data_IF_629878401024
#
_entry.id   IF_629878401024
#
_cell.length_a   1.000
_cell.length_b   1.000
_cell.length_c   1.000
_cell.angle_alpha   90.00
_cell.angle_beta   90.00
_cell.angle_gamma   90.00
#
_symmetry.space_group_name_H-M   'P 1'
#
loop_
_entity.id
_entity.type
_entity.pdbx_description
1 polymer ?
#
# COMPACT_ATOMS: atom_id res chain seq x y z
N UNK A 1 18.90 12.41 -13.77
CA UNK A 1 19.79 13.29 -14.23
C UNK A 1 19.51 14.67 -13.15
N UNK A 2 20.81 15.03 -12.22
CA UNK A 2 21.45 15.70 -12.06
C UNK A 2 20.71 16.59 -10.93
N UNK A 3 20.56 17.22 -9.86
CA UNK A 3 20.72 18.54 -9.35
C UNK A 3 22.14 18.30 -8.61
N UNK A 4 23.22 19.26 -8.83
CA UNK A 4 24.35 19.62 -8.33
C UNK A 4 24.44 20.57 -7.35
N UNK A 5 24.48 20.37 -6.28
CA UNK A 5 25.19 21.23 -5.13
C UNK A 5 25.16 23.01 -4.78
N UNK A 6 24.68 23.07 -3.80
CA UNK A 6 24.99 24.09 -3.18
C UNK A 6 25.52 23.91 -1.65
N UNK A 7 26.63 24.74 -0.64
CA UNK A 7 27.30 23.94 0.35
C UNK A 7 26.42 24.38 1.88
N UNK A 8 26.63 23.88 2.42
CA UNK A 8 25.88 23.87 3.87
C UNK A 8 27.22 24.26 4.90
N UNK A 9 26.91 25.97 5.50
CA UNK A 9 27.20 26.04 6.53
C UNK A 9 26.58 27.57 6.90
N UNK A 10 25.83 27.32 8.37
CA UNK A 10 25.97 28.46 9.22
C UNK A 10 25.34 27.67 10.43
N UNK A 11 26.45 27.20 11.54
CA UNK A 11 26.07 27.08 12.61
C UNK A 11 25.01 27.64 13.65
N UNK A 12 23.84 26.75 13.94
CA UNK A 12 22.85 27.46 15.42
C UNK A 12 23.53 26.76 16.36
N UNK A 13 24.34 27.63 17.17
CA UNK A 13 24.69 27.06 18.88
C UNK A 13 23.44 27.47 19.49
N UNK A 14 23.06 26.30 19.92
CA UNK A 14 22.25 26.40 21.39
C UNK A 14 22.11 24.95 22.18
N UNK A 15 22.18 25.27 23.76
CA UNK A 15 22.35 23.89 24.96
C UNK A 15 21.19 23.01 24.28
N UNK A 16 22.09 21.85 24.67
CA UNK A 16 21.66 20.42 24.52
C UNK A 16 21.59 20.12 25.78
N UNK A 17 19.84 19.29 25.81
CA UNK A 17 19.82 18.10 27.29
C UNK A 17 20.58 16.89 26.65
N UNK A 18 21.40 16.51 27.19
CA UNK A 18 22.04 15.34 27.16
C UNK A 18 21.44 13.60 26.35
N UNK A 19 20.01 13.35 26.79
CA UNK A 19 19.23 12.60 26.70
C UNK A 19 18.79 12.36 25.09
N UNK A 20 18.69 14.14 24.36
CA UNK A 20 18.06 13.64 22.47
C UNK A 20 19.32 13.52 21.91
N UNK A 21 20.27 13.62 22.38
CA UNK A 21 21.79 13.58 20.90
C UNK A 21 22.09 12.29 20.78
N UNK A 22 21.82 11.42 21.21
CA UNK A 22 22.11 9.78 20.90
C UNK A 22 20.68 9.38 19.60
N UNK A 23 19.47 9.88 20.10
CA UNK A 23 18.62 9.39 19.14
C UNK A 23 18.37 10.13 17.69
N UNK A 24 18.74 11.44 18.04
CA UNK A 24 19.16 12.24 17.19
C UNK A 24 20.02 11.89 15.72
N UNK A 25 21.07 11.44 16.41
CA UNK A 25 22.37 11.31 15.68
C UNK A 25 22.44 10.00 14.41
N UNK A 26 21.80 9.17 15.07
CA UNK A 26 21.33 7.79 14.37
C UNK A 26 20.15 8.25 13.43
N UNK A 27 18.83 8.86 13.73
CA UNK A 27 18.52 9.18 13.14
C UNK A 27 18.80 10.71 11.65
N UNK A 28 19.51 11.03 12.03
CA UNK A 28 20.45 12.55 11.20
C UNK A 28 20.92 11.86 9.99
N UNK A 29 21.39 10.61 10.01
CA UNK A 29 21.72 9.51 8.54
C UNK A 29 20.92 9.26 7.84
N UNK A 30 19.45 9.35 8.19
CA UNK A 30 18.28 9.12 7.22
C UNK A 30 18.45 10.06 6.43
N UNK A 31 19.13 10.63 5.60
CA UNK A 31 19.18 11.93 4.40
C UNK A 31 18.29 11.24 3.60
N UNK A 32 17.17 10.88 3.11
CA UNK A 32 17.13 10.38 2.11
C UNK A 32 15.05 10.35 2.37
N UNK A 33 14.40 11.06 1.64
CA UNK A 33 12.96 11.13 1.52
C UNK A 33 11.95 11.44 2.52
N UNK A 34 12.31 12.03 3.60
CA UNK A 34 11.14 12.49 4.60
C UNK A 34 10.05 13.53 3.86
N UNK A 35 9.13 13.21 2.89
CA UNK A 35 8.63 14.31 2.80
C UNK A 35 7.53 14.58 3.72
N UNK A 36 7.36 15.60 4.34
CA UNK A 36 6.48 15.95 5.46
C UNK A 36 5.10 16.30 4.11
N UNK A 37 3.96 15.52 4.64
CA UNK A 37 2.67 15.27 4.43
C UNK A 37 1.89 16.23 5.83
N UNK A 38 1.55 17.22 5.14
CA UNK A 38 0.83 17.97 6.02
C UNK A 38 -0.87 17.18 5.55
N UNK A 39 -1.11 16.34 6.81
CA UNK A 39 -2.18 15.86 6.26
C UNK A 39 -3.59 16.64 6.69
N UNK A 40 -4.16 17.72 6.12
CA UNK A 40 -5.54 18.67 6.07
C UNK A 40 -6.57 17.87 7.05
N UNK A 41 -6.35 18.55 8.43
CA UNK A 41 -8.03 18.16 9.45
C UNK A 41 -8.51 16.88 9.05
N UNK A 42 -8.89 15.78 9.87
CA UNK A 42 -9.42 15.19 10.25
C UNK A 42 -10.05 16.05 11.17
N UNK A 43 -11.35 16.31 11.17
CA UNK A 43 -12.31 16.94 12.01
C UNK A 43 -12.42 16.19 12.64
N UNK A 44 -12.36 15.82 14.31
CA UNK A 44 -12.52 15.13 15.24
C UNK A 44 -13.41 15.72 16.39
N UNK A 45 -14.71 16.32 16.19
CA UNK A 45 -15.40 17.23 17.04
C UNK A 45 -15.40 16.54 18.35
N UNK A 46 -14.62 16.96 19.55
CA UNK A 46 -14.77 16.81 21.25
C UNK A 46 -15.81 17.47 21.66
N UNK A 47 -17.23 16.96 22.23
CA UNK A 47 -17.97 17.75 23.05
C UNK A 47 -17.22 17.67 24.28
N UNK A 48 -16.69 18.51 24.58
CA UNK A 48 -15.70 19.26 25.80
C UNK A 48 -17.39 19.82 26.62
N UNK A 49 -17.30 19.66 28.27
CA UNK A 49 -19.14 20.05 28.72
C UNK A 49 -19.53 21.90 28.35
N UNK A 50 -18.74 22.89 27.58
CA UNK A 50 -18.71 24.34 27.26
C UNK A 50 -19.45 24.56 25.61
N UNK A 51 -19.49 23.03 25.13
CA UNK A 51 -20.62 23.51 23.78
C UNK A 51 -19.06 24.18 22.42
N UNK A 52 -17.84 24.29 22.80
CA UNK A 52 -17.08 24.41 21.72
C UNK A 52 -16.64 23.02 20.99
N UNK A 53 -16.91 23.11 19.39
CA UNK A 53 -16.17 22.34 18.76
C UNK A 53 -14.97 23.10 18.46
N UNK A 54 -13.98 21.64 19.44
CA UNK A 54 -12.66 21.83 19.22
C UNK A 54 -12.13 21.37 18.00
N UNK A 55 -11.88 21.99 16.82
CA UNK A 55 -11.33 21.43 15.86
C UNK A 55 -9.54 20.76 16.12
N UNK A 56 -9.51 19.49 16.46
CA UNK A 56 -8.19 18.90 16.72
C UNK A 56 -7.58 18.74 15.50
N UNK A 57 -6.48 19.59 14.90
CA UNK A 57 -5.63 18.81 14.42
C UNK A 57 -4.43 18.41 13.97
N UNK A 58 -4.45 17.37 13.27
CA UNK A 58 -3.53 16.33 13.28
C UNK A 58 -2.39 16.27 12.29
N UNK A 59 -1.04 15.86 13.08
CA UNK A 59 0.19 15.80 12.39
C UNK A 59 0.66 14.49 11.73
N UNK A 60 1.68 14.05 10.90
CA UNK A 60 2.31 13.13 10.72
C UNK A 60 3.21 12.91 9.58
N UNK A 61 4.46 11.50 9.80
CA UNK A 61 5.17 11.68 9.07
C UNK A 61 5.10 10.44 7.87
N UNK A 62 5.13 10.60 6.72
CA UNK A 62 5.06 9.57 5.78
C UNK A 62 6.84 8.96 5.36
N UNK A 63 6.58 7.70 5.99
CA UNK A 63 8.12 6.57 5.96
C UNK A 63 7.45 5.69 5.35
N UNK A 64 8.14 4.78 4.13
CA UNK A 64 7.86 4.11 3.77
C UNK A 64 8.24 2.72 4.55
N UNK A 65 7.80 1.55 5.13
CA UNK A 65 8.12 0.01 5.36
C UNK A 65 9.14 -0.33 5.24
N UNK A 66 9.43 -0.46 3.28
CA UNK A 66 10.97 -0.49 2.95
C UNK A 66 11.61 -0.14 3.03
N UNK A 67 11.48 1.66 3.54
CA UNK A 67 12.89 2.49 4.14
C UNK A 67 13.17 2.93 5.43
N UNK A 68 12.78 2.02 6.27
CA UNK A 68 12.94 1.64 8.05
C UNK A 68 14.65 0.99 7.67
N UNK A 69 15.03 0.44 8.98
CA UNK A 69 16.84 0.37 8.91
C UNK A 69 16.35 -0.85 9.24
N UNK A 70 17.02 -2.23 8.84
CA UNK A 70 17.22 -3.15 9.00
C UNK A 70 18.26 -3.82 8.63
N UNK A 71 19.07 -5.36 8.84
CA UNK A 71 20.45 -6.52 8.60
C UNK A 71 19.82 -7.08 7.13
N UNK A 72 18.68 -6.77 6.76
CA UNK A 72 18.48 -7.79 5.91
C UNK A 72 17.81 -6.99 4.63
N UNK A 73 18.54 -5.54 4.35
CA UNK A 73 18.57 -5.60 2.95
C UNK A 73 16.95 -4.80 2.39
N UNK A 74 15.89 -4.95 3.13
CA UNK A 74 15.31 -3.86 3.18
C UNK A 74 14.18 -3.61 4.84
N UNK A 75 13.28 -2.48 4.81
CA UNK A 75 12.83 -2.16 5.88
C UNK A 75 11.67 -3.39 6.73
N UNK A 76 11.46 -4.09 7.15
CA UNK A 76 10.37 -4.92 7.94
C UNK A 76 9.67 -4.59 9.35
N UNK A 77 8.41 -5.36 9.68
CA UNK A 77 7.84 -5.31 11.12
C UNK A 77 8.43 -5.34 12.15
N UNK A 78 9.78 -5.42 12.02
CA UNK A 78 10.86 -5.52 12.87
C UNK A 78 10.96 -4.45 14.19
N UNK A 79 11.96 -4.31 15.28
CA UNK A 79 12.28 -3.25 15.97
C UNK A 79 11.96 -2.08 15.13
N UNK A 80 12.83 -1.93 13.98
CA UNK A 80 12.94 -0.61 13.65
C UNK A 80 11.78 -0.07 13.07
N UNK A 81 10.93 -1.43 12.94
CA UNK A 81 9.30 -0.15 12.79
C UNK A 81 8.60 0.00 14.29
N UNK A 82 8.72 -0.64 15.37
CA UNK A 82 8.66 -0.57 16.64
C UNK A 82 9.09 0.96 17.56
N UNK A 83 10.17 1.24 17.21
CA UNK A 83 11.30 2.11 17.33
C UNK A 83 11.01 3.69 16.32
N UNK A 84 10.46 3.94 15.31
CA UNK A 84 10.12 4.53 14.69
C UNK A 84 8.71 4.73 15.32
N UNK A 85 7.55 3.82 15.90
CA UNK A 85 6.32 4.56 16.21
C UNK A 85 6.86 5.31 17.67
N UNK A 86 7.81 4.72 18.32
CA UNK A 86 8.01 5.55 19.54
C UNK A 86 8.53 6.99 19.42
N UNK A 87 9.32 7.14 18.24
CA UNK A 87 9.65 8.48 17.60
C UNK A 87 8.85 8.94 17.51
N UNK A 88 7.47 8.69 16.25
CA UNK A 88 6.45 9.22 16.29
C UNK A 88 5.72 9.85 17.63
N UNK A 89 5.63 8.93 18.41
CA UNK A 89 4.62 9.34 19.66
C UNK A 89 5.71 10.71 20.48
N UNK A 90 6.98 10.49 20.59
CA UNK A 90 7.69 11.65 21.43
C UNK A 90 7.34 12.85 20.80
N UNK A 91 7.69 12.88 18.85
CA UNK A 91 7.65 14.03 18.97
C UNK A 91 6.08 14.59 18.17
N UNK A 92 5.28 13.89 19.51
CA UNK A 92 3.82 14.13 19.66
C UNK A 92 3.08 14.31 17.74
N UNK A 93 3.69 13.89 17.03
CA UNK A 93 3.01 13.25 16.31
C UNK A 93 1.95 11.39 15.75
N UNK A 94 0.70 12.05 15.30
CA UNK A 94 -0.23 11.30 16.04
C UNK A 94 -0.72 10.40 14.28
N UNK A 95 0.31 10.37 13.16
CA UNK A 95 -0.29 10.00 12.18
C UNK A 95 1.43 9.23 11.37
N UNK A 96 1.54 8.17 11.19
CA UNK A 96 2.63 7.36 10.23
C UNK A 96 1.42 6.95 9.11
N UNK A 97 2.28 7.66 7.36
CA UNK A 97 1.85 7.54 6.38
C UNK A 97 2.82 6.58 5.92
N UNK A 98 2.11 5.41 5.38
CA UNK A 98 2.96 4.73 4.49
C UNK A 98 2.91 4.27 3.17
N UNK A 99 3.12 3.87 2.76
CA UNK A 99 3.37 3.34 1.16
C UNK A 99 2.36 2.08 0.82
N UNK A 100 1.51 1.96 -0.24
CA UNK A 100 0.73 0.39 0.39
C UNK A 100 1.61 -0.69 0.24
N UNK A 101 1.22 -1.53 0.97
CA UNK A 101 1.60 -2.90 1.61
C UNK A 101 1.55 -3.98 0.78
N UNK A 102 0.85 -3.84 -0.73
CA UNK A 102 0.65 -5.08 -1.36
C UNK A 102 2.29 -5.65 -1.76
N UNK A 103 2.42 -7.07 -2.74
CA UNK A 103 3.57 -7.27 -2.69
C UNK A 103 3.72 -6.66 -4.23
N UNK A 104 5.11 -6.20 -4.56
CA UNK A 104 5.64 -5.46 -5.77
C UNK A 104 5.83 -6.66 -6.65
N UNK A 105 5.54 -6.45 -7.86
CA UNK A 105 5.78 -7.13 -9.04
C UNK A 105 7.63 -6.30 -9.91
N UNK A 106 7.88 -6.65 -10.97
CA UNK A 106 8.55 -6.23 -12.40
C UNK A 106 8.69 -4.87 -11.89
N UNK A 107 9.07 -4.09 -11.70
CA UNK A 107 9.71 -2.82 -11.67
C UNK A 107 9.64 -2.44 -10.10
N UNK A 108 9.55 -2.83 -8.80
CA UNK A 108 9.71 -2.68 -7.55
C UNK A 108 8.56 -1.58 -7.29
N UNK A 109 7.31 -1.41 -7.79
CA UNK A 109 6.20 -0.53 -7.55
C UNK A 109 5.52 -1.27 -6.41
N UNK A 110 4.89 -0.46 -5.54
CA UNK A 110 3.79 -1.00 -4.43
C UNK A 110 2.53 -0.33 -5.13
N UNK A 111 2.75 0.38 -6.16
CA UNK A 111 1.51 1.08 -7.49
C UNK A 111 1.14 -0.06 -8.38
N UNK A 112 1.75 -0.97 -8.45
CA UNK A 112 1.67 -2.30 -9.90
C UNK A 112 2.14 -3.67 -8.48
N UNK A 113 0.79 -3.79 -7.97
CA UNK A 113 0.95 -4.88 -6.92
C UNK A 113 0.27 -6.29 -8.05
N UNK A 114 0.77 -7.29 -7.80
CA UNK A 114 0.14 -8.62 -8.31
C UNK A 114 -1.16 -8.96 -6.88
N UNK A 115 -1.38 -8.37 -6.65
CA UNK A 115 -2.65 -8.47 -5.85
C UNK A 115 -3.31 -7.18 -5.02
N UNK A 116 -4.59 -6.94 -5.10
CA UNK A 116 -5.45 -5.81 -4.36
C UNK A 116 -5.51 -6.27 -2.50
N UNK A 117 -5.04 -7.25 -1.90
CA UNK A 117 -5.51 -7.74 -1.10
C UNK A 117 -4.35 -8.51 -0.02
N UNK A 118 -3.24 -8.85 -0.98
CA UNK A 118 -2.00 -9.77 -0.41
C UNK A 118 -1.19 -8.51 0.08
N UNK A 119 -0.61 -8.94 1.39
CA UNK A 119 0.58 -8.22 1.97
C UNK A 119 2.23 -8.52 0.90
N UNK A 120 2.78 -8.07 1.40
CA UNK A 120 3.94 -7.74 1.02
C UNK A 120 5.39 -8.90 1.30
N UNK A 121 5.66 -10.04 1.17
CA UNK A 121 6.65 -10.49 1.38
C UNK A 121 7.83 -10.13 2.03
N UNK A 122 8.13 -9.46 1.54
CA UNK A 122 9.61 -8.50 2.17
C UNK A 122 9.38 -8.08 3.14
N UNK A 123 8.19 -7.65 3.89
CA UNK A 123 8.10 -7.14 5.47
C UNK A 123 8.12 -7.78 6.60
N UNK A 124 8.00 -9.31 6.10
CA UNK A 124 7.73 -10.19 7.18
C UNK A 124 9.27 -10.17 7.95
N UNK A 125 8.81 -9.68 9.09
CA UNK A 125 10.55 -9.77 9.63
C UNK A 125 11.27 -10.89 10.19
N UNK A 126 12.53 -11.53 9.61
CA UNK A 126 13.43 -12.19 9.63
C UNK A 126 13.53 -12.55 10.97
N UNK A 127 14.13 -11.42 12.28
CA UNK A 127 14.24 -12.06 13.49
C UNK A 127 12.92 -12.08 14.15
N UNK A 128 11.93 -12.23 14.13
CA UNK A 128 11.27 -12.93 14.47
C UNK A 128 10.69 -14.24 14.61
N UNK A 129 10.82 -14.63 12.83
CA UNK A 129 10.99 -15.95 12.57
C UNK A 129 12.40 -16.62 13.48
N UNK A 130 13.14 -15.96 13.32
CA UNK A 130 14.17 -16.67 14.50
C UNK A 130 14.38 -16.59 15.67
N UNK A 131 13.61 -15.86 16.51
CA UNK A 131 12.92 -16.13 17.86
C UNK A 131 11.42 -17.30 18.07
N UNK A 132 11.23 -16.85 17.08
CA UNK A 132 10.16 -18.48 17.29
C UNK A 132 10.38 -19.73 16.77
N UNK A 133 12.44 -19.48 16.49
CA UNK A 133 12.52 -20.80 16.40
C UNK A 133 12.39 -21.66 14.53
N UNK A 134 11.90 -20.44 13.78
CA UNK A 134 11.75 -21.26 12.69
C UNK A 134 12.79 -20.83 11.60
N UNK A 135 13.58 -20.06 11.84
CA UNK A 135 15.16 -19.83 11.65
C UNK A 135 16.20 -20.06 12.31
N UNK A 136 17.36 -19.96 11.91
CA UNK A 136 18.39 -20.03 12.91
C UNK A 136 19.47 -18.69 12.76
N UNK A 137 20.12 -18.31 13.16
CA UNK A 137 21.54 -17.31 12.86
C UNK A 137 21.84 -17.67 11.84
N UNK A 138 22.24 -18.79 11.60
CA UNK A 138 23.26 -19.73 10.65
C UNK A 138 22.31 -19.26 9.12
N UNK A 139 21.12 -19.43 9.03
CA UNK A 139 20.66 -19.46 7.85
C UNK A 139 20.01 -17.93 7.38
N UNK A 140 20.19 -16.86 8.29
CA UNK A 140 20.60 -15.70 8.00
C UNK A 140 22.02 -15.37 7.57
N UNK A 141 23.05 -15.70 7.96
CA UNK A 141 24.32 -15.34 7.88
C UNK A 141 24.26 -15.90 6.50
N UNK A 142 23.80 -16.77 6.19
CA UNK A 142 23.87 -17.71 4.53
C UNK A 142 23.81 -16.95 3.60
N UNK A 143 22.84 -15.79 3.49
CA UNK A 143 22.33 -15.12 2.24
C UNK A 143 23.07 -13.81 2.27
N UNK A 144 22.77 -13.11 1.02
CA UNK A 144 23.11 -11.86 0.87
C UNK A 144 22.31 -11.32 0.93
N UNK A 145 22.17 -9.68 1.60
CA UNK A 145 21.17 -9.01 1.73
C UNK A 145 21.34 -7.46 0.88
N UNK A 146 22.22 -7.51 -0.31
CA UNK A 146 22.34 -6.26 -0.77
C UNK A 146 23.97 -5.68 -0.35
N UNK A 147 24.34 -5.06 -1.18
CA UNK A 147 25.73 -4.42 -1.41
C UNK A 147 26.13 -2.97 -0.14
N UNK A 148 24.96 -1.86 -0.45
CA UNK A 148 24.71 -1.00 0.35
C UNK A 148 23.82 -0.90 1.55
N UNK A 149 23.59 -0.95 2.44
CA UNK A 149 22.60 -0.88 3.39
C UNK A 149 21.57 0.58 3.01
N UNK A 150 21.84 1.71 2.33
CA UNK A 150 21.04 2.70 2.07
C UNK A 150 20.78 2.41 0.98
N UNK A 151 20.58 0.98 -0.05
CA UNK A 151 19.48 0.74 -1.03
C UNK A 151 18.94 -0.67 -0.76
N UNK A 152 17.57 -0.67 -1.15
CA UNK A 152 16.80 -1.78 -1.86
C UNK A 152 17.59 -2.34 -3.22
N UNK A 153 17.99 -3.58 -3.05
CA UNK A 153 18.55 -4.38 -4.02
C UNK A 153 17.56 -5.44 -4.34
N UNK A 154 16.53 -5.17 -4.72
CA UNK A 154 15.32 -6.39 -5.29
C UNK A 154 15.55 -7.63 -5.90
N UNK A 155 17.00 -7.22 -6.76
CA UNK A 155 17.17 -8.52 -6.99
C UNK A 155 17.46 -9.55 -6.60
N UNK A 156 18.35 -9.10 -5.69
CA UNK A 156 19.21 -10.12 -4.23
C UNK A 156 18.05 -9.97 -3.24
N UNK A 157 17.21 -9.37 -2.92
CA UNK A 157 16.21 -10.05 -2.09
C UNK A 157 15.58 -10.61 -2.87
N UNK A 158 15.28 -10.74 -3.77
CA UNK A 158 14.09 -11.72 -4.32
C UNK A 158 15.05 -13.57 -4.07
N UNK A 159 15.85 -13.52 -4.74
CA UNK A 159 16.40 -14.72 -4.36
C UNK A 159 16.50 -14.69 -2.75
N UNK A 160 17.16 -14.62 -1.95
CA UNK A 160 17.85 -14.81 -0.79
C UNK A 160 16.19 -14.24 0.27
N UNK A 161 15.78 -13.72 0.20
CA UNK A 161 14.47 -13.54 1.32
C UNK A 161 14.03 -14.99 0.62
N UNK A 162 13.16 -15.05 -0.13
CA UNK A 162 12.41 -16.44 -0.70
C UNK A 162 12.95 -17.33 0.07
N UNK A 163 14.16 -18.05 -0.36
CA UNK A 163 15.27 -18.80 -0.21
C UNK A 163 14.92 -19.03 1.70
N UNK A 164 15.26 -17.65 2.16
CA UNK A 164 14.84 -17.84 4.12
C UNK A 164 13.28 -18.57 4.07
N UNK A 165 12.34 -17.46 3.55
CA UNK A 165 11.31 -17.58 3.96
C UNK A 165 10.56 -18.99 3.89
N UNK A 166 11.27 -19.75 2.73
CA UNK A 166 11.00 -21.39 2.12
C UNK A 166 11.60 -21.97 3.52
N UNK A 167 12.92 -21.84 3.84
CA UNK A 167 12.86 -22.73 5.35
C UNK A 167 12.45 -22.23 6.22
N UNK A 168 11.76 -21.17 6.80
CA UNK A 168 10.79 -21.04 7.83
C UNK A 168 9.35 -21.53 7.77
N UNK A 169 9.08 -21.84 6.29
CA UNK A 169 7.91 -22.93 6.10
C UNK A 169 7.83 -23.98 6.20
N UNK A 170 9.53 -24.80 6.00
CA UNK A 170 9.79 -25.94 6.09
C UNK A 170 9.73 -26.21 7.56
N UNK A 171 10.12 -25.41 7.94
CA UNK A 171 10.50 -25.93 9.64
C UNK A 171 9.16 -25.37 10.68
N UNK A 172 7.86 -24.36 10.29
CA UNK A 172 6.97 -24.72 10.09
C UNK A 172 6.09 -25.41 10.52
N UNK A 173 6.24 -26.06 9.11
CA UNK A 173 5.43 -27.18 8.52
C UNK A 173 5.43 -28.60 9.17
N UNK A 174 6.90 -28.82 9.50
CA UNK A 174 7.30 -30.13 10.18
C UNK A 174 7.01 -29.88 12.01
N UNK A 175 6.33 -28.79 12.40
CA UNK A 175 6.25 -28.79 13.43
C UNK A 175 4.52 -28.87 13.78
N UNK A 176 3.76 -28.66 12.76
CA UNK A 176 2.58 -29.00 12.52
C UNK A 176 2.64 -30.11 11.79
N UNK A 177 3.46 -31.38 11.50
CA UNK A 177 2.96 -32.52 11.29
C UNK A 177 2.63 -33.18 12.21
N UNK A 178 1.22 -34.12 12.34
CA UNK A 178 1.25 -34.84 13.57
C UNK A 178 2.23 -36.26 13.89
N UNK A 179 2.37 -36.92 15.44
CA UNK A 179 2.91 -37.82 15.23
C UNK A 179 2.79 -39.36 14.39
N UNK A 180 1.77 -39.49 13.51
CA UNK A 180 1.53 -40.46 12.74
C UNK A 180 2.10 -40.15 11.28
N UNK A 181 2.59 -38.96 10.91
CA UNK A 181 2.84 -38.57 9.37
C UNK A 181 1.82 -38.29 8.28
N UNK A 182 0.86 -38.46 8.63
CA UNK A 182 -0.83 -38.40 7.72
C UNK A 182 -1.33 -36.87 7.91
N UNK A 183 -1.38 -36.73 8.95
CA UNK A 183 -2.06 -35.25 9.23
C UNK A 183 -1.75 -33.84 10.14
N UNK A 184 -1.54 -32.64 9.39
CA UNK A 184 -0.83 -31.78 10.05
C UNK A 184 -1.78 -30.63 10.72
N UNK A 185 -1.47 -30.38 11.91
CA UNK A 185 -2.45 -29.45 12.66
C UNK A 185 -1.70 -28.12 12.58
N UNK A 186 -2.63 -27.51 12.13
CA UNK A 186 -2.11 -26.44 12.04
C UNK A 186 -2.14 -25.29 13.31
N UNK A 187 -2.05 -24.49 13.70
CA UNK A 187 -2.50 -23.48 15.00
C UNK A 187 -4.03 -23.02 14.89
N UNK A 188 -4.72 -22.95 15.92
CA UNK A 188 -6.00 -22.35 15.74
C UNK A 188 -6.17 -20.88 14.92
N UNK A 189 -4.85 -19.52 15.22
CA UNK A 189 -4.47 -18.35 14.75
C UNK A 189 -4.69 -19.15 13.07
N UNK A 190 -3.43 -19.77 12.51
CA UNK A 190 -3.92 -19.68 11.05
C UNK A 190 -5.04 -20.22 10.37
N UNK A 191 -5.90 -20.93 11.23
CA UNK A 191 -7.57 -21.83 11.16
C UNK A 191 -7.90 -20.33 10.63
N UNK A 192 -8.30 -19.63 12.09
CA UNK A 192 -8.99 -18.30 11.68
C UNK A 192 -8.76 -17.50 10.87
N UNK A 193 -7.04 -16.83 10.54
CA UNK A 193 -6.62 -16.20 9.34
C UNK A 193 -7.33 -17.12 7.73
N UNK A 194 -6.97 -18.31 8.22
CA UNK A 194 -7.58 -18.59 6.42
C UNK A 194 -8.84 -18.45 5.95
N UNK A 195 -9.46 -18.50 7.54
CA UNK A 195 -11.04 -19.03 7.27
C UNK A 195 -11.40 -17.14 6.88
N UNK A 196 -11.30 -16.32 7.71
CA UNK A 196 -11.50 -14.80 7.49
C UNK A 196 -10.75 -13.99 6.29
N UNK A 197 -10.13 -14.70 5.91
CA UNK A 197 -9.52 -14.55 4.16
C UNK A 197 -9.46 -15.72 2.92
N UNK A 198 -10.49 -16.62 3.18
CA UNK A 198 -11.02 -17.40 2.08
C UNK A 198 -11.51 -17.02 0.64
N UNK A 199 -12.11 -15.33 0.79
CA UNK A 199 -12.19 -14.80 -0.34
C UNK A 199 -11.28 -14.07 -1.53
N UNK A 200 -10.21 -14.42 -0.80
CA UNK A 200 -8.94 -13.63 -1.71
C UNK A 200 -8.00 -14.44 -1.87
N UNK A 201 -7.02 -15.54 -0.17
CA UNK A 201 -6.52 -16.61 -0.21
C UNK A 201 -6.05 -17.33 -0.79
N UNK A 202 -7.01 -18.31 -1.09
CA UNK A 202 -7.33 -19.16 -1.97
C UNK A 202 -6.25 -19.21 -3.67
N UNK A 203 -7.58 -17.98 -3.82
CA UNK A 203 -6.79 -17.59 -5.46
C UNK A 203 -5.30 -16.91 -5.25
N UNK A 204 -5.45 -15.96 -4.62
CA UNK A 204 -3.84 -15.72 -4.28
C UNK A 204 -2.43 -16.70 -4.30
N UNK A 205 -2.73 -17.75 -3.10
CA UNK A 205 -1.27 -18.25 -3.46
C UNK A 205 -1.71 -19.55 -4.42
N UNK A 206 -3.02 -19.94 -5.26
CA UNK A 206 -3.02 -20.60 -6.46
C UNK A 206 -2.39 -19.56 -7.83
N UNK A 207 -2.74 -18.46 -7.61
CA UNK A 207 -1.93 -17.97 -8.45
C UNK A 207 -0.59 -17.63 -8.78
N UNK A 208 0.08 -17.35 -7.19
CA UNK A 208 1.45 -17.59 -6.94
C UNK A 208 2.14 -18.74 -7.53
N UNK A 209 1.19 -20.20 -6.86
CA UNK A 209 1.86 -20.90 -7.49
C UNK A 209 2.26 -21.24 -8.80
N UNK A 210 1.21 -21.20 -9.54
CA UNK A 210 1.08 -21.02 -11.09
C UNK A 210 2.55 -19.98 -11.69
N UNK A 211 2.21 -18.70 -10.91
CA UNK A 211 3.50 -17.51 -11.59
C UNK A 211 4.88 -18.50 -11.46
N UNK A 212 4.97 -19.30 -10.10
CA UNK A 212 6.32 -20.22 -10.13
C UNK A 212 6.35 -21.39 -10.87
N UNK A 213 5.64 -21.64 -11.32
CA UNK A 213 5.36 -22.81 -12.25
C UNK A 213 5.30 -22.55 -13.62
N UNK A 214 5.16 -21.06 -14.12
CA UNK A 214 5.70 -20.56 -15.42
C UNK A 214 6.58 -19.81 -15.16
N UNK A 215 7.42 -19.37 -14.16
CA UNK A 215 8.24 -19.10 -14.09
C UNK A 215 8.53 -17.21 -14.42
N UNK A 216 7.54 -16.97 -13.39
CA UNK A 216 6.99 -15.47 -12.92
C UNK A 216 6.50 -15.03 -14.50
N UNK A 217 6.25 -15.40 -15.20
CA UNK A 217 5.43 -14.79 -16.67
C UNK A 217 3.93 -14.37 -16.20
N UNK A 218 3.80 -13.36 -17.36
CA UNK A 218 2.75 -12.65 -17.39
C UNK A 218 1.42 -13.97 -17.56
N UNK A 219 0.62 -13.96 -17.05
CA UNK A 219 -0.91 -14.65 -16.48
C UNK A 219 -1.35 -15.07 -18.12
N UNK A 220 -1.31 -13.81 -19.10
CA UNK A 220 -2.21 -14.06 -20.09
C UNK A 220 -0.84 -14.92 -21.06
N UNK A 221 -0.18 -14.92 -20.67
CA UNK A 221 1.32 -16.29 -21.16
C UNK A 221 0.95 -17.34 -21.07
N UNK A 222 0.18 -17.76 -19.82
CA UNK A 222 -0.19 -19.27 -19.44
C UNK A 222 -0.54 -19.87 -20.45
N UNK A 223 -0.72 -21.55 -20.55
CA UNK A 223 -1.94 -21.64 -20.86
C UNK A 223 -2.64 -22.23 -20.91
N UNK A 224 -3.93 -22.36 -21.85
CA UNK A 224 -5.29 -21.73 -22.00
C UNK A 224 -5.93 -22.12 -20.86
N UNK A 225 -5.57 -23.51 -20.43
CA UNK A 225 -6.41 -24.08 -19.32
C UNK A 225 -6.18 -23.07 -17.91
N UNK A 226 -5.16 -22.59 -17.87
CA UNK A 226 -4.93 -21.80 -16.39
C UNK A 226 -4.88 -20.93 -17.15
N UNK A 227 -5.15 -19.78 -18.00
CA UNK A 227 -5.31 -18.95 -18.43
C UNK A 227 -6.84 -18.45 -18.18
N UNK A 228 -7.37 -18.95 -18.67
CA UNK A 228 -8.89 -19.57 -18.79
C UNK A 228 -9.80 -19.98 -17.58
N UNK A 229 -8.81 -20.07 -16.40
CA UNK A 229 -9.27 -20.71 -15.18
C UNK A 229 -10.39 -21.79 -15.29
N UNK A 230 -9.83 -22.69 -15.71
CA UNK A 230 -10.43 -24.37 -16.04
C UNK A 230 -9.91 -24.80 -14.71
N UNK A 231 -11.56 -25.44 -14.27
CA UNK A 231 -11.42 -25.89 -13.03
C UNK A 231 -11.25 -26.78 -12.53
N UNK A 232 -11.35 -27.83 -14.03
CA UNK A 232 -10.15 -29.66 -13.54
C UNK A 232 -8.96 -29.08 -13.45
N UNK A 233 -8.13 -28.70 -14.80
CA UNK A 233 -6.85 -28.05 -14.58
C UNK A 233 -6.40 -27.00 -13.03
N UNK A 234 -6.81 -26.54 -12.89
CA UNK A 234 -6.72 -26.09 -11.80
C UNK A 234 -6.60 -26.83 -10.42
N UNK A 235 -7.91 -27.49 -10.25
CA UNK A 235 -8.32 -28.50 -9.24
C UNK A 235 -6.86 -29.23 -9.11
N UNK A 236 -6.60 -30.37 -10.59
CA UNK A 236 -5.17 -30.93 -10.72
C UNK A 236 -4.10 -30.41 -10.28
N UNK A 237 -4.27 -28.69 -10.76
CA UNK A 237 -2.65 -28.19 -10.32
C UNK A 237 -2.17 -28.02 -9.14
N UNK A 238 -3.50 -27.41 -8.63
CA UNK A 238 -3.59 -27.09 -7.11
C UNK A 238 -3.43 -28.65 -6.28
N UNK A 239 -4.08 -30.24 -6.52
CA UNK A 239 -3.15 -30.73 -5.55
C UNK A 239 -2.42 -31.40 -5.91
N UNK A 240 -1.44 -31.12 -7.12
CA UNK A 240 -0.12 -31.59 -7.33
C UNK A 240 1.06 -30.21 -6.80
N UNK A 241 0.56 -29.46 -6.06
CA UNK A 241 1.24 -27.68 -6.11
C UNK A 241 1.08 -27.77 -4.16
N UNK A 242 0.52 -28.44 -3.63
CA UNK A 242 -0.35 -28.67 -2.13
C UNK A 242 1.63 -27.34 -1.52
N UNK A 243 2.25 -28.02 -1.29
CA UNK A 243 3.33 -27.62 -0.64
C UNK A 243 3.64 -25.66 -1.30
N UNK A 244 3.46 -25.65 -2.42
CA UNK A 244 3.71 -24.54 -3.27
C UNK A 244 2.47 -23.13 -2.78
N UNK A 245 1.41 -23.48 -2.71
CA UNK A 245 0.40 -23.08 -1.66
C UNK A 245 0.30 -23.00 -0.48
N UNK A 246 0.58 -23.68 0.02
CA UNK A 246 0.65 -23.66 1.43
C UNK A 246 1.74 -22.78 2.18
N UNK A 247 2.51 -22.51 0.93
CA UNK A 247 4.05 -21.72 1.67
C UNK A 247 3.66 -20.28 1.31
N UNK A 248 2.71 -19.94 0.40
CA UNK A 248 1.91 -18.78 -0.25
C UNK A 248 1.33 -18.25 1.16
N UNK A 249 0.08 -19.23 1.53
CA UNK A 249 -0.64 -18.98 2.61
C UNK A 249 -0.16 -18.28 3.81
N UNK A 250 1.14 -19.10 4.28
CA UNK A 250 2.09 -19.29 5.33
C UNK A 250 2.88 -17.79 5.49
N UNK A 251 3.23 -17.12 4.28
CA UNK A 251 3.85 -16.20 4.47
C UNK A 251 2.29 -15.41 4.56
N UNK A 252 1.09 -15.44 3.62
CA UNK A 252 0.48 -14.27 4.08
C UNK A 252 0.17 -14.36 5.78
N UNK A 253 0.16 -15.94 6.10
CA UNK A 253 -0.35 -15.26 7.55
C UNK A 253 1.11 -14.55 8.18
N UNK A 254 2.00 -15.26 8.19
CA UNK A 254 3.34 -14.31 9.15
C UNK A 254 3.24 -12.90 8.62
N UNK A 255 2.78 -12.04 7.57
CA UNK A 255 2.89 -10.78 7.21
C UNK A 255 1.41 -10.09 8.46
N UNK A 256 0.33 -10.86 8.43
CA UNK A 256 -1.01 -10.43 8.51
C UNK A 256 -0.41 -10.51 10.43
N UNK A 257 0.07 -11.50 11.01
CA UNK A 257 0.61 -11.44 12.40
C UNK A 257 1.36 -10.68 13.08
N UNK A 258 2.41 -10.69 12.26
CA UNK A 258 3.37 -9.49 12.07
C UNK A 258 3.26 -8.03 12.12
N UNK A 259 1.93 -7.81 11.27
CA UNK A 259 1.89 -6.49 10.95
C UNK A 259 0.76 -5.85 11.70
N UNK A 260 0.29 -7.04 12.73
CA UNK A 260 -1.40 -6.51 13.34
C UNK A 260 -0.64 -6.35 14.50
N UNK A 261 0.61 -7.00 15.30
CA UNK A 261 1.58 -6.81 16.07
C UNK A 261 1.90 -5.21 16.26
N UNK A 262 2.51 -4.63 14.47
CA UNK A 262 3.23 -3.28 14.43
C UNK A 262 1.97 -2.32 14.93
N UNK A 263 0.35 -2.34 13.93
CA UNK A 263 -0.78 -1.64 14.03
C UNK A 263 -1.10 -1.38 15.58
N UNK A 264 -0.98 -2.73 16.47
CA UNK A 264 -1.61 -2.39 17.80
C UNK A 264 -0.72 -1.38 18.66
N UNK A 265 0.24 -1.66 18.42
CA UNK A 265 1.73 -0.74 19.18
C UNK A 265 1.58 0.76 19.03
N UNK A 266 1.72 0.58 17.94
CA UNK A 266 0.99 2.16 16.82
C UNK A 266 -0.35 2.88 17.84
N UNK A 267 -1.06 1.99 17.43
CA UNK A 267 -2.56 2.36 18.18
C UNK A 267 -2.62 2.66 19.77
N UNK A 268 -1.82 1.56 20.66
CA UNK A 268 -1.50 1.95 21.82
C UNK A 268 -0.67 3.53 21.74
N UNK A 269 0.18 3.41 21.42
CA UNK A 269 1.03 4.94 21.25
C UNK A 269 0.21 5.93 21.19
N UNK A 270 -1.43 6.13 20.26
CA UNK A 270 -1.79 6.61 20.24
C UNK A 270 -1.69 7.63 19.07
N UNK A 271 -0.30 6.36 18.05
CA UNK A 271 -0.15 6.82 16.29
C UNK A 271 -1.19 5.92 15.41
N UNK A 272 -1.95 6.54 14.68
CA UNK A 272 -3.02 5.91 13.46
C UNK A 272 -1.92 5.80 12.21
N UNK A 273 -2.25 4.49 11.52
CA UNK A 273 -1.85 4.39 10.39
C UNK A 273 -2.62 4.66 8.85
N UNK A 274 -1.99 5.76 8.38
CA UNK A 274 -2.47 6.03 7.24
C UNK A 274 -1.48 5.09 5.79
N UNK A 275 -2.60 3.93 5.57
CA UNK A 275 -2.21 3.83 4.17
C UNK A 275 -2.58 3.77 3.11
N UNK A 276 -2.75 3.37 1.96
CA UNK A 276 -2.99 3.78 0.50
C UNK A 276 -3.54 2.30 0.23
N UNK A 277 -4.70 2.54 -1.04
CA UNK A 277 -4.52 1.69 -2.13
C UNK A 277 -4.87 2.49 -3.98
N UNK A 278 -3.82 2.10 -4.81
CA UNK A 278 -4.39 2.66 -5.96
C UNK A 278 -5.32 2.15 -6.19
N UNK A 279 -6.32 3.41 -7.04
CA UNK A 279 -7.49 2.83 -8.14
C UNK A 279 -7.65 1.95 -8.73
N UNK A 280 -6.53 1.86 -9.61
CA UNK A 280 -6.34 0.97 -10.32
C UNK A 280 -5.55 -0.39 -9.92
N UNK A 281 -5.79 -2.07 -10.02
CA UNK A 281 -4.45 -2.65 -10.09
C UNK A 281 -3.79 -3.22 -11.17
N UNK A 282 -3.05 -3.70 -11.01
CA UNK A 282 -1.89 -4.05 -12.02
C UNK A 282 -2.41 -5.78 -13.52
N UNK A 283 -2.41 -4.94 -14.55
CA UNK A 283 -2.51 -6.21 -15.46
C UNK A 283 -2.00 -7.87 -15.28
N UNK A 284 -1.39 -7.54 -14.43
CA UNK A 284 -0.38 -8.61 -14.01
C UNK A 284 -0.55 -9.23 -12.95
N UNK A 285 -1.98 -9.37 -12.15
CA UNK A 285 -2.96 -9.63 -10.97
C UNK A 285 -3.40 -10.59 -10.70
N UNK A 286 -3.76 -11.02 -9.80
CA UNK A 286 -4.74 -12.07 -9.50
C UNK A 286 -6.20 -11.43 -9.43
N UNK A 287 -6.32 -10.30 -8.89
CA UNK A 287 -7.35 -9.67 -9.92
C UNK A 287 -8.12 -9.32 -11.00
N UNK A 288 -7.00 -9.50 -12.17
CA UNK A 288 -6.97 -9.31 -13.12
C UNK A 288 -7.75 -10.69 -13.74
N UNK A 289 -6.60 -11.63 -13.20
CA UNK A 289 -7.39 -13.45 -13.40
C UNK A 289 -8.12 -13.71 -13.20
N UNK A 290 -8.55 -13.08 -11.73
CA UNK A 290 -9.78 -13.75 -11.38
C UNK A 290 -11.19 -12.88 -11.78
N UNK A 291 -10.95 -11.44 -11.82
CA UNK A 291 -11.91 -10.66 -12.17
C UNK A 291 -12.42 -10.19 -13.60
N UNK A 292 -12.12 -11.00 -14.56
CA UNK A 292 -12.38 -10.82 -15.77
C UNK A 292 -13.34 -9.72 -16.16
N UNK A 293 -15.03 -10.08 -15.62
CA UNK A 293 -15.69 -8.97 -15.96
C UNK A 293 -15.72 -7.93 -15.07
N UNK A 294 -15.00 -7.49 -14.66
CA UNK A 294 -14.75 -6.45 -13.40
C UNK A 294 -13.74 -5.50 -14.21
N UNK A 295 -13.35 -5.59 -15.62
CA UNK A 295 -12.69 -5.00 -16.23
C UNK A 295 -13.21 -4.97 -17.60
N UNK A 296 -13.03 -3.56 -18.39
CA UNK A 296 -13.03 -3.80 -19.65
C UNK A 296 -12.46 -4.73 -20.84
N UNK A 297 -12.80 -6.11 -21.21
CA UNK A 297 -12.61 -6.57 -22.07
C UNK A 297 -13.08 -6.49 -23.57
N UNK A 298 -12.36 -6.74 -24.45
CA UNK A 298 -12.14 -7.45 -25.71
C UNK A 298 -13.36 -8.61 -26.45
N UNK A 299 -13.21 -8.85 -27.33
CA UNK A 299 -14.04 -10.07 -27.64
C UNK A 299 -13.30 -11.04 -27.42
N UNK A 300 -11.88 -10.96 -27.53
CA UNK A 300 -10.93 -11.99 -27.35
C UNK A 300 -10.53 -12.73 -25.73
N UNK A 301 -10.93 -11.41 -25.16
CA UNK A 301 -11.13 -11.56 -23.42
C UNK A 301 -9.71 -10.43 -23.24
N UNK A 302 -9.38 -10.04 -23.99
CA UNK A 302 -7.77 -9.55 -23.62
C UNK A 302 -8.52 -7.35 -22.85
N UNK A 303 -7.67 -6.70 -22.76
CA UNK A 303 -7.92 -5.57 -21.68
C UNK A 303 -8.24 -4.72 -23.47
N UNK A 304 -9.61 -4.38 -23.09
CA UNK A 304 -9.16 -3.18 -24.23
C UNK A 304 -8.80 -1.99 -24.16
N UNK A 305 -8.64 -1.28 -23.15
CA UNK A 305 -8.06 0.06 -22.84
C UNK A 305 -7.67 -0.09 -21.70
N UNK A 306 -7.08 0.84 -21.02
CA UNK A 306 -6.14 0.86 -20.01
C UNK A 306 -5.59 2.50 -19.55
N UNK A 307 -5.57 2.34 -17.92
CA UNK A 307 -4.97 3.81 -17.92
C UNK A 307 -3.75 4.14 -17.80
N UNK A 308 -4.35 5.78 -17.51
CA UNK A 308 -3.00 7.04 -17.52
C UNK A 308 -3.22 8.01 -17.34
N UNK A 309 -2.79 8.89 -17.91
CA UNK A 309 -2.23 10.56 -17.55
C UNK A 309 -2.15 11.41 -19.15
N UNK A 310 -3.18 12.49 -19.46
CA UNK A 310 -2.70 13.09 -20.96
C UNK A 310 -1.44 13.51 -20.31
N UNK A 311 -1.11 14.19 -22.26
CA UNK A 311 0.24 14.65 -21.72
C UNK A 311 0.10 16.14 -21.03
N UNK A 312 0.96 16.33 -20.58
CA UNK A 312 1.04 17.79 -19.84
C UNK A 312 2.39 18.15 -19.54
N UNK A 313 2.69 19.17 -18.65
CA UNK A 313 4.12 20.05 -18.32
C UNK A 313 5.58 19.09 -18.27
N UNK A 314 5.07 17.99 -17.31
CA UNK A 314 5.93 17.08 -16.88
C UNK A 314 6.37 16.11 -18.03
N UNK A 315 5.48 15.66 -18.77
CA UNK A 315 5.37 14.52 -19.81
C UNK A 315 5.00 14.92 -21.35
N UNK A 316 5.52 15.22 -22.35
CA UNK A 316 4.58 15.17 -23.51
C UNK A 316 4.18 13.95 -24.11
N UNK A 317 4.57 13.12 -23.70
CA UNK A 317 3.99 11.49 -24.29
C UNK A 317 2.63 11.45 -23.13
N UNK A 318 2.37 12.31 -22.13
CA UNK A 318 1.49 11.69 -21.12
C UNK A 318 2.02 10.33 -20.05
N UNK A 319 1.32 9.91 -19.47
CA UNK A 319 1.87 8.54 -18.89
C UNK A 319 0.69 7.62 -19.10
N UNK A 320 1.80 6.32 -20.15
CA UNK A 320 0.85 5.09 -20.15
C UNK A 320 1.20 3.80 -19.07
N UNK A 321 0.07 3.85 -17.79
CA UNK A 321 0.39 2.75 -16.80
C UNK A 321 0.15 1.43 -17.29
N UNK A 322 -0.37 1.06 -17.94
CA UNK A 322 -1.08 0.08 -18.16
C UNK A 322 -1.88 -0.71 -17.29
N UNK A 323 -2.59 -0.14 -16.34
CA UNK A 323 -3.49 -0.64 -15.41
C UNK A 323 -4.84 -1.06 -16.42
N UNK A 324 -5.72 -2.11 -16.08
CA UNK A 324 -6.87 -2.66 -16.77
C UNK A 324 -8.18 -1.54 -15.95
N UNK A 325 -8.93 -0.84 -17.20
CA UNK A 325 -10.53 0.38 -17.02
C UNK A 325 -11.28 -0.88 -16.62
N UNK A 326 -11.89 -0.43 -15.28
CA UNK A 326 -13.15 -1.13 -14.22
C UNK A 326 -14.26 -1.03 -15.72
N UNK A 327 -15.18 -2.33 -15.82
CA UNK A 327 -16.59 -1.91 -16.27
C UNK A 327 -17.19 -1.60 -15.16
N UNK A 328 -17.53 -0.25 -15.01
CA UNK A 328 -17.93 0.85 -14.00
C UNK A 328 -20.00 -0.27 -14.42
N UNK A 329 -19.92 -0.31 -15.38
CA UNK A 329 -21.80 -0.82 -16.02
C UNK A 329 -21.42 -1.94 -14.68
N UNK A 330 -20.70 -3.19 -14.76
CA UNK A 330 -20.67 -4.01 -14.48
C UNK A 330 -20.34 -3.97 -12.81
N UNK A 331 -20.05 -3.11 -12.33
CA UNK A 331 -19.61 -3.13 -11.16
C UNK A 331 -20.89 -2.21 -10.56
N UNK A 332 -21.79 -1.67 -10.66
CA UNK A 332 -23.20 -0.75 -10.82
C UNK A 332 -24.27 -2.00 -10.65
N UNK A 333 -23.86 -2.71 -11.44
CA UNK A 333 -25.07 -4.25 -11.83
C UNK A 333 -24.64 -4.68 -10.08
N UNK A 334 -23.54 -4.60 -9.59
CA UNK A 334 -23.23 -5.65 -8.89
C UNK A 334 -23.20 -5.27 -7.36
N UNK A 335 -23.63 -3.65 -7.37
CA UNK A 335 -23.39 -3.03 -6.01
C UNK A 335 -22.24 -2.57 -5.52
N UNK A 336 -20.88 -2.79 -6.47
CA UNK A 336 -19.77 -2.74 -6.14
C UNK A 336 -18.97 -3.15 -5.29
N UNK A 337 -19.94 -4.44 -5.00
CA UNK A 337 -19.11 -5.90 -4.44
C UNK A 337 -17.51 -5.60 -4.21
N UNK A 338 -17.49 -5.75 -5.27
CA UNK A 338 -15.79 -5.85 -5.39
C UNK A 338 -15.11 -4.86 -4.30
N UNK A 339 -15.44 -3.23 -4.80
CA UNK A 339 -14.61 -2.32 -4.57
C UNK A 339 -15.19 -2.09 -2.42
N UNK A 340 -16.01 -3.15 -2.27
CA UNK A 340 -17.04 -2.71 -0.95
C UNK A 340 -16.04 -3.78 0.01
N UNK A 341 -15.38 -4.80 -0.56
CA UNK A 341 -14.38 -5.93 -0.30
C UNK A 341 -13.15 -5.50 -0.23
N UNK A 342 -13.26 -4.44 -0.90
CA UNK A 342 -11.52 -4.31 -1.33
C UNK A 342 -10.52 -3.65 -0.02
N UNK A 343 -12.49 -1.97 -0.23
CA UNK A 343 -12.26 -0.91 0.95
C UNK A 343 -12.46 -1.63 2.51
N UNK A 344 -13.29 -2.55 2.97
CA UNK A 344 -12.93 -3.27 4.34
C UNK A 344 -11.78 -4.10 4.65
N UNK A 345 -11.28 -4.88 3.59
CA UNK A 345 -9.91 -5.23 3.27
C UNK A 345 -9.17 -4.36 3.98
N UNK A 346 -8.99 -3.28 3.41
CA UNK A 346 -7.90 -1.88 3.34
C UNK A 346 -8.00 -1.22 4.90
N UNK A 347 -9.34 -1.18 5.28
CA UNK A 347 -9.93 -0.47 6.04
C UNK A 347 -9.41 -1.41 7.91
N UNK A 348 -9.48 -3.04 7.25
CA UNK A 348 -8.71 -3.62 8.40
C UNK A 348 -7.15 -3.81 8.70
N UNK A 349 -6.03 -3.63 7.65
CA UNK A 349 -5.02 -2.96 7.42
C UNK A 349 -4.66 -1.66 8.27
N UNK A 350 -5.35 -0.64 8.01
CA UNK A 350 -5.22 0.49 7.86
C UNK A 350 -5.95 1.38 9.01
N UNK A 351 -5.81 2.38 9.40
CA UNK A 351 -6.80 3.16 10.54
C UNK A 351 -7.32 4.21 9.84
N UNK A 352 -6.65 4.82 8.76
CA UNK A 352 -7.09 5.26 7.90
C UNK A 352 -6.58 5.15 6.51
N UNK A 353 -7.43 5.51 5.31
CA UNK A 353 -7.14 5.14 4.55
C UNK A 353 -7.42 6.35 2.97
N UNK A 354 -5.95 5.99 2.37
CA UNK A 354 -5.63 7.16 1.01
C UNK A 354 -6.17 6.46 -0.17
N UNK A 355 -6.56 7.06 -0.89
CA UNK A 355 -7.06 6.53 -1.90
C UNK A 355 -6.17 7.15 -3.04
N UNK A 356 -5.16 6.55 -3.65
CA UNK A 356 -4.99 7.25 -5.01
C UNK A 356 -5.19 7.26 -6.08
N UNK A 357 -5.12 8.59 -7.10
CA UNK A 357 -5.72 9.36 -7.81
C UNK A 357 -7.05 9.42 -7.90
N UNK A 358 -7.78 9.77 -6.68
CA UNK A 358 -9.07 10.30 -6.28
C UNK A 358 -10.00 10.88 -7.79
N UNK A 359 -9.61 11.41 -8.55
CA UNK A 359 -10.09 11.86 -9.34
C UNK A 359 -10.54 11.18 -10.32
N UNK A 360 -10.15 10.23 -10.86
CA UNK A 360 -10.24 8.84 -11.72
C UNK A 360 -11.76 8.43 -11.25
N UNK A 361 -12.28 8.40 -10.20
CA UNK A 361 -13.50 8.31 -9.63
C UNK A 361 -15.05 9.47 -10.38
N UNK A 362 -14.19 10.27 -10.80
CA UNK A 362 -15.23 11.42 -11.65
C UNK A 362 -14.75 11.33 -12.58
N UNK A 363 -13.58 11.12 -13.17
CA UNK A 363 -13.01 11.39 -15.09
C UNK A 363 -11.71 10.63 -15.36
N UNK A 364 -11.31 9.52 -15.74
CA UNK A 364 -10.17 8.90 -16.16
C UNK A 364 -9.75 9.44 -17.51
N UNK A 365 -8.53 9.21 -17.73
CA UNK A 365 -7.86 9.12 -18.91
C UNK A 365 -7.68 7.16 -19.63
N UNK A 366 -8.88 7.17 -20.36
CA UNK A 366 -8.79 6.02 -21.21
C UNK A 366 -8.17 5.57 -22.29
N UNK A 367 -6.86 4.76 -22.59
CA UNK A 367 -6.52 4.85 -23.76
C UNK A 367 -6.59 3.13 -24.12
N UNK A 368 -6.51 3.52 -25.91
CA UNK A 368 -6.53 1.74 -26.24
C UNK A 368 -5.68 0.88 -25.98
N UNK A 369 -5.17 -0.13 -25.57
CA UNK A 369 -4.39 -0.83 -24.89
C UNK A 369 -3.44 -1.29 -25.81
N UNK A 370 -3.65 -1.46 -27.07
CA UNK A 370 -2.66 -1.37 -28.24
C UNK A 370 -1.85 0.12 -28.40
N UNK A 371 -2.21 1.12 -27.85
CA UNK A 371 -1.36 2.52 -28.11
C UNK A 371 0.17 2.44 -27.88
N UNK A 372 1.09 2.91 -27.72
CA UNK A 372 2.70 2.91 -27.13
C UNK A 372 2.63 4.21 -26.44
N UNK A 373 1.87 4.90 -26.24
CA UNK A 373 1.70 6.68 -25.59
C UNK A 373 0.52 6.62 -24.74
N UNK A 374 0.32 7.63 -24.12
CA UNK A 374 -0.79 8.03 -24.06
C UNK A 374 -1.61 9.31 -24.37
N UNK A 375 -0.90 9.77 -25.73
CA UNK A 375 -2.00 11.23 -26.05
C UNK A 375 -2.73 10.75 -27.20
N UNK A 376 -2.84 9.66 -27.62
CA UNK A 376 -4.47 8.37 -27.84
C UNK A 376 -5.72 8.52 -26.51
N UNK A 377 -5.43 8.74 -25.61
CA UNK A 377 -6.58 8.12 -24.94
C UNK A 377 -7.57 9.73 -25.29
N UNK A 378 -9.13 9.21 -24.18
CA UNK A 378 -9.67 10.12 -23.87
C UNK A 378 -10.11 10.05 -22.27
N UNK A 379 -10.89 11.14 -21.75
CA UNK A 379 -11.76 11.62 -21.07
C UNK A 379 -12.96 10.41 -20.96
N UNK A 380 -13.21 10.12 -19.81
CA UNK A 380 -13.97 8.90 -19.46
C UNK A 380 -15.07 9.37 -18.44
N UNK A 381 -16.17 9.09 -17.75
CA UNK A 381 -16.65 9.61 -16.59
C UNK A 381 -16.63 8.33 -15.66
N UNK A 382 -16.03 8.61 -14.53
CA UNK A 382 -16.45 7.61 -13.49
C UNK A 382 -17.38 7.31 -12.61
N UNK A 383 -17.85 6.43 -11.57
CA UNK A 383 -18.94 6.14 -10.98
C UNK A 383 -19.45 7.14 -10.41
N UNK A 384 -18.42 8.31 -9.43
CA UNK A 384 -19.10 9.43 -9.11
C UNK A 384 -19.22 8.81 -7.96
N UNK A 385 -20.23 9.43 -7.23
CA UNK A 385 -21.14 9.26 -5.96
C UNK A 385 -21.39 7.95 -5.53
N UNK A 386 -22.33 7.30 -6.89
CA UNK A 386 -22.67 5.83 -6.71
C UNK A 386 -21.90 5.00 -5.91
N UNK A 387 -20.63 4.97 -6.34
CA UNK A 387 -19.36 4.15 -5.66
C UNK A 387 -19.43 4.59 -4.01
N UNK A 388 -19.29 6.20 -3.35
CA UNK A 388 -19.19 6.35 -2.05
C UNK A 388 -20.29 5.77 -1.59
N UNK A 389 -21.54 6.09 -1.80
CA UNK A 389 -22.80 6.14 -1.36
C UNK A 389 -23.11 4.65 -0.87
N UNK A 390 -22.61 3.54 -1.68
CA UNK A 390 -22.71 2.12 -1.68
C UNK A 390 -21.11 1.68 -1.17
N UNK A 391 -20.35 2.44 -0.53
CA UNK A 391 -19.41 1.95 0.41
C UNK A 391 -19.66 2.14 1.80
N UNK A 392 -20.83 3.55 1.76
CA UNK A 392 -21.09 3.98 2.89
C UNK A 392 -22.00 3.38 3.73
N UNK A 393 -22.70 3.13 2.63
CA UNK A 393 -24.19 1.75 2.67
C UNK A 393 -23.77 0.38 3.29
N UNK A 394 -22.21 0.15 2.80
CA UNK A 394 -21.67 -1.52 3.36
C UNK A 394 -21.12 -0.93 4.52
N UNK A 395 -20.57 -0.31 4.68
CA UNK A 395 -18.89 -0.06 5.95
C UNK A 395 -19.01 1.04 6.62
N UNK A 396 -20.26 1.95 6.93
CA UNK A 396 -20.48 3.25 7.80
C UNK A 396 -19.84 4.29 7.59
N UNK A 397 -19.25 5.17 8.32
CA UNK A 397 -18.83 6.01 8.04
C UNK A 397 -17.54 5.77 7.72
N UNK A 398 -16.62 6.22 6.34
CA UNK A 398 -15.68 5.93 6.16
C UNK A 398 -14.28 6.95 6.17
N UNK A 399 -12.98 6.61 6.85
CA UNK A 399 -11.50 7.14 7.18
C UNK A 399 -10.89 7.18 5.96
N UNK A 400 -11.70 8.09 4.70
CA UNK A 400 -10.79 8.17 3.56
C UNK A 400 -10.22 9.68 3.22
N UNK A 401 -9.05 9.69 2.80
CA UNK A 401 -8.21 10.91 2.44
C UNK A 401 -7.96 10.63 0.92
N UNK A 402 -8.88 11.63 0.14
CA UNK A 402 -8.73 11.88 -1.15
C UNK A 402 -7.06 12.32 -1.77
N UNK A 403 -6.61 11.52 -2.41
CA UNK A 403 -5.41 12.30 -3.22
C UNK A 403 -5.86 12.93 -4.23
N UNK A 404 -5.79 14.36 -4.06
CA UNK A 404 -6.70 15.25 -5.19
C UNK A 404 -5.44 16.07 -6.17
N UNK A 405 -4.24 16.08 -6.11
CA UNK A 405 -3.59 16.50 -6.80
C UNK A 405 -3.80 16.08 -8.15
N UNK A 406 -2.78 17.11 -9.01
CA UNK A 406 -2.77 17.42 -10.24
C UNK A 406 -4.20 18.27 -10.64
N UNK A 407 -4.45 18.37 -12.19
CA UNK A 407 -5.10 19.49 -12.73
C UNK A 407 -7.08 18.79 -12.44
N UNK A 408 -7.84 19.60 -11.41
CA UNK A 408 -9.06 19.75 -11.05
C UNK A 408 -10.16 20.06 -12.01
N UNK A 409 -10.80 19.31 -12.79
CA UNK A 409 -11.78 20.24 -13.33
C UNK A 409 -12.79 20.06 -12.16
N UNK A 410 -14.20 20.90 -12.78
CA UNK A 410 -14.85 21.01 -11.30
C UNK A 410 -16.02 20.17 -10.89
N UNK A 411 -16.31 19.43 -11.82
CA UNK A 411 -16.46 18.15 -11.37
C UNK A 411 -16.20 17.10 -10.39
N UNK A 412 -14.70 17.03 -10.87
CA UNK A 412 -13.84 16.45 -9.33
C UNK A 412 -13.86 16.93 -8.08
N UNK A 413 -13.97 18.37 -8.02
CA UNK A 413 -14.26 19.58 -7.36
C UNK A 413 -15.20 19.44 -6.11
N UNK A 414 -16.34 18.85 -7.24
CA UNK A 414 -17.79 18.70 -6.77
C UNK A 414 -17.53 16.97 -6.26
N UNK A 415 -17.12 16.46 -6.62
CA UNK A 415 -16.86 15.20 -6.61
C UNK A 415 -16.70 14.93 -4.47
N UNK A 416 -15.27 15.15 -4.43
CA UNK A 416 -14.63 15.89 -3.43
C UNK A 416 -15.63 16.86 -2.52
N UNK A 417 -16.06 17.72 -2.64
CA UNK A 417 -16.84 18.28 -1.31
C UNK A 417 -18.56 17.53 -1.56
N UNK A 418 -18.77 16.86 -2.25
CA UNK A 418 -20.22 15.86 -2.04
C UNK A 418 -19.73 14.77 -1.09
N UNK A 419 -18.15 14.03 -1.24
CA UNK A 419 -17.75 12.90 -0.65
C UNK A 419 -18.01 13.31 0.87
N UNK A 420 -17.07 14.76 0.92
CA UNK A 420 -17.05 15.15 2.50
C UNK A 420 -15.43 14.68 2.97
N UNK A 421 -14.44 13.70 1.80
CA UNK A 421 -13.32 13.08 2.31
C UNK A 421 -12.29 14.88 2.02
N UNK A 422 -11.56 14.62 3.17
CA UNK A 422 -10.22 15.76 2.77
C UNK A 422 -9.57 15.55 2.02
N UNK A 423 -9.28 16.51 1.19
CA UNK A 423 -8.23 16.16 -0.04
C UNK A 423 -6.09 16.47 0.24
N UNK A 424 -5.38 16.40 -0.19
CA UNK A 424 -4.42 16.29 0.09
C UNK A 424 -3.59 17.51 -0.15
N UNK A 425 -2.65 18.32 0.59
CA UNK A 425 -1.92 19.36 -0.06
C UNK A 425 -0.76 19.19 0.61
N UNK A 426 0.22 19.10 -0.52
CA UNK A 426 1.40 18.76 -1.01
C UNK A 426 2.54 19.94 -0.35
N UNK A 427 2.95 20.57 0.67
CA UNK A 427 3.70 21.17 1.25
C UNK A 427 4.60 22.05 0.02
N UNK A 428 5.91 21.33 -0.32
CA UNK A 428 6.44 21.76 -1.27
C UNK A 428 5.85 22.56 -2.57
N UNK A 429 4.90 22.44 -2.68
CA UNK A 429 3.82 22.90 -4.44
C UNK A 429 3.66 24.36 -3.61
N UNK A 430 3.44 24.71 -2.51
CA UNK A 430 3.33 25.69 -2.06
C UNK A 430 4.61 26.78 -2.39
N UNK A 431 6.06 26.57 -2.67
CA UNK A 431 7.13 27.23 -2.71
C UNK A 431 7.34 27.35 -4.40
N UNK A 432 6.47 26.78 -4.92
CA UNK A 432 6.30 27.09 -6.29
C UNK A 432 6.47 28.53 -6.91
N UNK A 433 6.10 29.54 -6.55
CA UNK A 433 5.99 30.92 -6.74
C UNK A 433 4.56 30.96 -7.39
N UNK A 434 4.49 32.39 -7.42
CA UNK A 434 2.77 32.91 -7.32
C UNK A 434 1.63 32.49 -6.14
N UNK A 435 0.31 33.28 -6.91
CA UNK A 435 -0.53 32.89 -5.42
C UNK A 435 -1.32 32.09 -5.86
N UNK A 436 -0.61 30.95 -5.10
CA UNK A 436 -1.13 29.70 -5.07
C UNK A 436 -2.62 29.15 -3.82
N UNK A 437 -3.34 28.39 -3.85
CA UNK A 437 -3.83 28.03 -2.78
C UNK A 437 -3.19 27.11 -1.44
N UNK A 438 -2.33 26.86 -1.59
CA UNK A 438 -1.59 26.05 -0.47
C UNK A 438 -0.77 26.92 -0.02
N UNK A 439 -0.35 28.61 -0.35
CA UNK A 439 -0.23 29.90 0.50
C UNK A 439 -1.15 30.40 1.60
N UNK A 440 -2.22 30.33 0.26
CA UNK A 440 -3.27 30.67 1.41
C UNK A 440 -3.58 29.65 2.46
N UNK A 441 -4.21 28.94 1.70
CA UNK A 441 -3.99 27.59 3.03
C UNK A 441 -3.25 27.47 4.57
N UNK A 442 -2.09 27.69 4.11
CA UNK A 442 -0.71 28.45 5.45
C UNK A 442 -1.11 29.11 6.58
N UNK A 443 -1.48 30.36 5.54
CA UNK A 443 -2.28 31.74 6.49
C UNK A 443 -3.50 31.38 6.86
N UNK A 444 -4.21 30.50 6.58
CA UNK A 444 -5.44 30.30 7.57
C UNK A 444 -5.39 29.11 8.58
N UNK A 445 -4.69 28.59 8.52
CA UNK A 445 -4.04 27.38 9.21
C UNK A 445 -3.32 27.88 10.35
N UNK A 446 -2.05 28.85 9.90
CA UNK A 446 -1.02 28.94 11.02
C UNK A 446 -1.53 30.43 12.15
N UNK A 447 -2.80 31.02 11.60
CA UNK A 447 -2.62 32.40 13.03
C UNK A 447 -4.54 32.66 12.51
N UNK A 448 -5.17 31.77 12.83
CA UNK A 448 -6.53 32.07 13.60
C UNK A 448 -7.33 33.45 14.88
N UNK A 449 -6.04 32.96 15.46
CA UNK A 449 -5.68 33.90 16.84
C UNK A 449 -5.23 35.48 16.84
N UNK A 450 -4.71 35.86 15.61
CA UNK A 450 -4.15 36.90 15.22
C UNK A 450 -5.05 38.34 15.24
N UNK A 451 -6.33 38.14 14.16
CA UNK A 451 -7.07 39.22 14.56
C UNK A 451 -8.30 39.52 15.58
N UNK A 452 -7.87 39.44 16.44
CA UNK A 452 -8.70 39.52 18.00
C UNK A 452 -7.95 40.64 18.54
N UNK A 453 -6.60 41.42 18.10
CA UNK A 453 -6.47 42.42 19.12
C UNK A 453 -5.61 43.29 18.08
N UNK A 454 -6.93 43.99 17.68
CA UNK A 454 -6.70 45.54 16.62
C UNK A 454 -8.26 46.41 17.25
#
# INVERSE_FOLDING_TARGET
MLFAGAPAHTACKRQTNTKYTTVYHDFCLWKIVCGYVMIGTSIKTDKTKRGREHIMRESGILMPVSSLPGPYGIGCFGKAALEFVDFLAEAGQTIWQILPLSPTGYGDSPYQSCSAFAGNPYFVDLETLEKEGLLTAADLKAESWGKDPLEVDYGTLYVSRFAVLRKAYAAWRSRCAGLHGCTYYYPDDYYAFTLANEDWLEDYALYMALKVANKMKNWVEWNAPYRRRDKAALAAFAAANEEEIGFWKFVQYKFSVQWQAVKAYANEKGVQILGGIPIYVSADSVDAWVGGKLFELDADGRFARVAGCPPDYFSADGQLWGNPLYDWAYHKKTGYAWWVRRVRHALGIYDLLRIDHFRGFDTYWAIPATSTTARTGKWENGPGMELFDALEAALGKLPIIAEDLGELFPSVRKLLADSTFPGMKVLQFAFGGGDNEYLLSLIHISEPTRRSYI
#
